data_IF_283211053436
#
_entry.id   IF_283211053436
#
_cell.length_a   1.000
_cell.length_b   1.000
_cell.length_c   1.000
_cell.angle_alpha   90.00
_cell.angle_beta   90.00
_cell.angle_gamma   90.00
#
_symmetry.space_group_name_H-M   'P 1'
#
loop_
_entity.id
_entity.type
_entity.pdbx_description
1 polymer ?
#
# COMPACT_ATOMS: atom_id res chain seq x y z
N UNK A 1 -2.46 -8.06 -16.56
CA UNK A 1 -2.51 -9.28 -16.69
C UNK A 1 -1.30 -10.28 -15.55
N UNK A 2 -2.12 -11.24 -15.02
CA UNK A 2 -1.79 -11.77 -13.53
C UNK A 2 -0.24 -12.97 -13.91
N UNK A 3 0.50 -12.67 -14.73
CA UNK A 3 1.65 -13.90 -15.16
C UNK A 3 2.87 -13.82 -14.40
N UNK A 4 2.71 -12.75 -14.10
CA UNK A 4 4.49 -12.00 -13.29
C UNK A 4 4.74 -13.23 -12.06
N UNK A 5 5.31 -13.86 -12.02
CA UNK A 5 5.62 -15.22 -10.90
C UNK A 5 6.27 -14.07 -9.66
N UNK A 6 5.63 -14.22 -8.53
CA UNK A 6 5.72 -13.39 -7.15
C UNK A 6 6.84 -14.42 -6.81
N UNK A 7 7.39 -13.67 -5.78
CA UNK A 7 8.80 -14.58 -4.93
C UNK A 7 7.99 -15.78 -4.08
N UNK A 8 8.58 -16.80 -4.45
CA UNK A 8 7.60 -18.20 -3.40
C UNK A 8 8.78 -18.09 -2.20
N UNK A 9 8.08 -18.60 -1.34
CA UNK A 9 9.16 -19.19 -0.15
C UNK A 9 8.88 -18.15 0.75
N UNK A 10 10.01 -17.73 2.08
CA UNK A 10 9.42 -16.82 2.84
C UNK A 10 8.28 -16.92 3.66
N UNK A 11 7.96 -17.61 4.18
CA UNK A 11 6.96 -18.15 4.85
C UNK A 11 6.73 -18.15 6.22
N UNK A 12 8.36 -17.83 6.54
CA UNK A 12 8.78 -18.25 8.07
C UNK A 12 9.01 -16.34 8.48
N UNK A 13 9.28 -15.37 7.18
CA UNK A 13 9.54 -14.33 7.28
C UNK A 13 8.30 -13.51 8.09
N UNK A 14 8.43 -12.42 8.92
CA UNK A 14 7.47 -11.57 9.29
C UNK A 14 8.06 -9.91 8.28
N UNK A 15 7.50 -9.41 8.08
CA UNK A 15 6.46 -9.42 6.64
C UNK A 15 6.78 -10.16 5.59
N UNK A 16 5.72 -11.05 4.96
CA UNK A 16 5.69 -11.95 4.11
C UNK A 16 6.33 -11.23 2.78
N UNK A 17 7.01 -12.13 2.19
CA UNK A 17 7.36 -11.52 0.45
C UNK A 17 6.48 -11.61 -0.18
N UNK A 18 5.67 -12.73 -0.22
CA UNK A 18 4.73 -13.17 -1.39
C UNK A 18 3.62 -12.10 -2.08
N UNK A 19 4.27 -10.60 -2.82
CA UNK A 19 3.79 -9.73 -3.21
C UNK A 19 4.41 -9.34 -4.98
N UNK A 20 3.56 -8.65 -5.74
CA UNK A 20 4.47 -7.90 -6.46
C UNK A 20 4.55 -6.09 -5.96
N UNK A 21 3.50 -6.10 -5.44
CA UNK A 21 3.16 -4.26 -5.03
C UNK A 21 2.65 -4.24 -3.46
N UNK A 22 3.14 -3.92 -2.86
CA UNK A 22 3.27 -3.72 -1.23
C UNK A 22 2.96 -2.31 -0.48
N UNK A 23 2.05 -1.98 0.31
CA UNK A 23 1.41 -0.73 1.11
C UNK A 23 2.39 -0.56 2.55
N UNK A 24 3.24 0.42 2.54
CA UNK A 24 3.93 0.65 3.51
C UNK A 24 3.70 1.84 3.87
N UNK A 25 3.32 2.26 5.51
CA UNK A 25 2.91 3.07 6.35
C UNK A 25 3.42 3.70 7.14
N UNK A 26 4.58 4.90 7.43
CA UNK A 26 5.28 5.03 8.33
C UNK A 26 4.97 6.24 8.91
N UNK A 27 4.64 6.43 10.00
CA UNK A 27 4.23 7.33 11.23
C UNK A 27 5.52 7.78 11.71
N UNK A 28 6.23 9.12 11.31
CA UNK A 28 7.22 9.50 12.25
C UNK A 28 6.32 10.70 13.47
N UNK A 29 7.12 11.36 14.15
CA UNK A 29 6.75 12.25 15.20
C UNK A 29 5.81 13.32 14.84
N UNK A 30 6.23 13.40 13.23
CA UNK A 30 6.08 14.91 12.90
C UNK A 30 4.98 14.88 11.28
N UNK A 31 5.28 13.43 10.54
CA UNK A 31 4.78 13.06 9.33
C UNK A 31 4.07 11.92 9.28
N UNK A 32 3.24 11.80 8.49
CA UNK A 32 2.61 10.33 7.83
C UNK A 32 3.86 10.37 6.27
N UNK A 33 4.54 9.27 6.17
CA UNK A 33 4.83 8.94 5.17
C UNK A 33 4.10 7.33 4.19
N UNK A 34 3.09 7.64 3.40
CA UNK A 34 3.27 6.33 2.43
C UNK A 34 3.59 6.32 1.27
N UNK A 35 4.07 4.90 1.43
CA UNK A 35 4.48 4.56 -0.75
C UNK A 35 3.90 3.13 -0.66
N UNK A 36 4.23 2.78 -1.84
CA UNK A 36 4.00 1.33 -2.85
C UNK A 36 5.36 1.05 -3.28
N UNK A 37 5.21 -0.17 -2.62
CA UNK A 37 7.42 -0.99 -2.71
C UNK A 37 6.74 -1.68 -3.58
N UNK A 38 7.78 -2.02 -4.19
CA UNK A 38 7.61 -3.08 -5.41
C UNK A 38 8.45 -4.39 -4.61
N UNK A 39 8.52 -5.86 -4.98
CA UNK A 39 8.90 -7.36 -4.23
C UNK A 39 10.62 -6.98 -4.00
N UNK A 40 10.94 -6.40 -5.51
CA UNK A 40 12.43 -5.50 -5.79
C UNK A 40 13.00 -4.38 -4.57
N UNK A 41 12.16 -4.07 -4.05
CA UNK A 41 12.45 -3.15 -2.64
C UNK A 41 12.51 -1.73 -3.09
N UNK A 42 12.22 -1.58 -4.40
CA UNK A 42 12.03 -0.07 -5.10
C UNK A 42 10.44 0.56 -4.59
N UNK A 43 10.49 1.60 -4.21
CA UNK A 43 9.79 2.45 -4.37
C UNK A 43 9.01 3.19 -5.60
N UNK A 44 7.64 2.45 -6.20
CA UNK A 44 6.94 3.10 -7.06
C UNK A 44 6.05 4.25 -7.40
N UNK A 45 5.29 4.68 -6.18
CA UNK A 45 4.89 5.65 -5.92
C UNK A 45 4.60 6.01 -4.05
N UNK A 46 5.42 7.31 -3.71
CA UNK A 46 4.50 7.92 -2.34
C UNK A 46 4.06 8.77 -2.35
N UNK A 47 3.70 9.24 -1.12
CA UNK A 47 2.97 10.17 -1.03
C UNK A 47 3.44 11.11 0.87
N UNK A 48 3.36 12.35 1.28
CA UNK A 48 3.79 12.53 2.62
C UNK A 48 3.57 13.71 3.01
N UNK A 49 3.31 14.12 4.09
CA UNK A 49 2.87 15.44 4.60
C UNK A 49 4.16 15.85 4.51
N UNK A 50 5.11 15.32 4.63
CA UNK A 50 6.39 16.43 3.68
C UNK A 50 6.47 17.31 2.52
N UNK A 51 5.48 16.54 1.95
CA UNK A 51 5.15 17.75 0.31
C UNK A 51 4.74 18.60 0.67
N UNK A 52 5.10 19.67 -0.25
CA UNK A 52 4.62 21.16 -0.21
C UNK A 52 3.39 21.60 -0.77
N UNK A 53 2.95 20.33 -1.61
CA UNK A 53 1.18 20.56 -2.16
C UNK A 53 0.69 19.85 -1.30
N UNK A 54 0.53 18.86 -0.54
CA UNK A 54 0.06 17.90 0.83
C UNK A 54 -0.15 18.92 1.46
N UNK A 55 1.16 19.44 2.27
CA UNK A 55 1.65 20.19 3.92
C UNK A 55 0.41 21.32 3.51
N UNK A 56 0.39 22.64 2.49
CA UNK A 56 -0.16 23.31 2.44
C UNK A 56 -1.44 23.07 2.33
N UNK A 57 -2.26 22.11 2.47
CA UNK A 57 -3.71 21.73 2.56
C UNK A 57 -4.23 21.43 3.66
N UNK A 58 -2.92 21.20 4.75
CA UNK A 58 -2.98 20.52 6.15
C UNK A 58 -3.43 21.65 7.11
N UNK A 59 -4.09 21.70 7.79
CA UNK A 59 -3.88 21.86 9.26
C UNK A 59 -2.82 21.56 10.08
N UNK A 60 -2.81 20.11 10.07
CA UNK A 60 -1.76 19.08 11.02
C UNK A 60 -1.18 18.29 10.38
N UNK A 61 0.05 17.80 10.35
CA UNK A 61 0.67 16.76 9.45
C UNK A 61 0.71 15.16 9.85
N UNK A 62 0.16 15.13 11.37
CA UNK A 62 -0.41 14.14 11.64
C UNK A 62 -1.92 13.60 12.57
N UNK A 63 -2.93 14.35 12.40
CA UNK A 63 -3.87 14.20 12.76
C UNK A 63 -4.35 13.38 11.49
N UNK A 64 -6.17 12.78 11.83
CA UNK A 64 -6.64 11.82 11.20
C UNK A 64 -6.99 12.20 9.76
N UNK A 65 -7.15 13.99 9.61
CA UNK A 65 -7.27 14.93 7.92
C UNK A 65 -6.44 14.59 7.40
N UNK A 66 -4.94 14.30 7.41
CA UNK A 66 -3.61 14.54 7.12
C UNK A 66 -3.62 12.76 6.73
N UNK A 67 -4.08 12.28 7.70
CA UNK A 67 -3.93 10.29 7.32
C UNK A 67 -4.69 10.10 5.68
N UNK A 68 -5.78 10.92 6.26
CA UNK A 68 -7.30 10.41 4.61
C UNK A 68 -6.72 11.18 3.40
N UNK A 69 -5.65 12.94 4.22
CA UNK A 69 -5.69 13.34 2.02
C UNK A 69 -4.11 12.52 1.98
N UNK A 70 -3.27 12.11 2.37
CA UNK A 70 -1.90 11.39 1.97
C UNK A 70 -2.94 10.01 1.43
N UNK A 71 -3.69 9.50 2.12
CA UNK A 71 -4.54 8.48 1.14
C UNK A 71 -4.81 8.77 -0.06
N UNK A 72 -5.33 9.79 -0.17
CA UNK A 72 -6.44 10.33 -1.24
C UNK A 72 -5.72 10.25 -2.05
N UNK A 73 -4.41 10.96 -1.97
CA UNK A 73 -3.25 11.44 -3.06
C UNK A 73 -2.43 10.29 -3.38
N UNK A 74 -2.07 9.50 -2.56
CA UNK A 74 -1.35 8.43 -3.10
C UNK A 74 -2.43 7.29 -3.77
N UNK A 75 -3.67 6.97 -3.61
CA UNK A 75 -4.29 6.27 -4.09
C UNK A 75 -4.85 6.87 -5.17
N UNK A 76 -4.92 8.03 -5.37
CA UNK A 76 -5.09 8.62 -7.24
C UNK A 76 -3.70 8.76 -7.51
N UNK A 77 -2.56 8.79 -6.92
CA UNK A 77 -1.13 8.46 -8.34
C UNK A 77 -1.08 7.05 -8.41
N UNK A 78 -1.76 5.93 -7.32
CA UNK A 78 -1.36 4.46 -8.22
C UNK A 78 -2.08 4.03 -9.20
N UNK A 79 -3.82 4.72 -8.79
CA UNK A 79 -4.64 4.87 -10.19
C UNK A 79 -4.16 5.53 -11.73
N UNK A 80 -3.37 6.45 -11.18
CA UNK A 80 -2.84 6.98 -12.63
C UNK A 80 -1.94 6.36 -12.86
N UNK A 81 -0.98 5.72 -12.52
CA UNK A 81 0.11 4.88 -12.65
C UNK A 81 -0.17 3.73 -12.87
N UNK A 82 -1.39 3.36 -13.21
CA UNK A 82 -1.94 1.98 -13.21
C UNK A 82 -2.29 1.26 -12.04
N UNK A 83 -1.82 0.72 -11.35
CA UNK A 83 -1.63 0.57 -10.04
C UNK A 83 -2.96 0.18 -9.11
N UNK A 84 -3.64 -1.03 -9.11
CA UNK A 84 -4.97 -1.23 -9.24
C UNK A 84 -5.49 -1.91 -7.82
N UNK A 85 -4.20 -3.13 -7.43
CA UNK A 85 -4.20 -4.02 -6.11
C UNK A 85 -2.30 -3.90 -5.62
N UNK A 86 -2.79 -3.45 -4.32
CA UNK A 86 -1.55 -3.71 -3.47
C UNK A 86 -1.95 -4.52 -2.36
N UNK A 87 -0.69 -5.39 -2.13
CA UNK A 87 -0.62 -6.19 -1.11
C UNK A 87 -0.61 -5.29 0.58
N UNK A 88 -1.68 -5.34 1.67
CA UNK A 88 -1.42 -5.13 3.04
C UNK A 88 -0.60 -5.70 4.37
N UNK A 89 0.00 -4.96 4.98
CA UNK A 89 0.44 -6.50 5.72
C UNK A 89 0.93 -6.00 7.09
N UNK A 90 -0.17 -5.68 8.20
CA UNK A 90 -0.04 -4.82 9.46
C UNK A 90 -0.26 -5.70 10.52
N UNK A 91 0.31 -5.27 11.71
CA UNK A 91 0.05 -5.82 12.72
C UNK A 91 -1.11 -5.64 13.07
N UNK A 92 -1.67 -6.79 14.08
CA UNK A 92 -2.66 -5.96 15.19
C UNK A 92 -3.20 -4.50 15.96
N UNK A 93 -1.96 -4.54 16.29
CA UNK A 93 -1.50 -3.10 17.45
C UNK A 93 -1.39 -2.13 16.36
N UNK A 94 -1.21 -2.07 14.76
CA UNK A 94 -1.13 -1.32 13.91
C UNK A 94 -2.25 -0.85 13.65
N UNK A 95 -3.34 -2.41 13.22
CA UNK A 95 -4.63 -1.82 12.62
C UNK A 95 -5.43 -1.58 13.83
N UNK A 96 -5.16 -1.24 14.89
CA UNK A 96 -5.80 -0.71 16.29
C UNK A 96 -6.18 0.68 15.91
N UNK A 97 -5.06 1.12 14.92
CA UNK A 97 -4.69 2.63 15.10
C UNK A 97 -5.84 3.38 14.01
N UNK A 98 -6.67 4.74 14.91
CA UNK A 98 -8.04 5.02 13.70
C UNK A 98 -7.18 5.71 12.85
N UNK A 99 -6.18 6.19 12.69
CA UNK A 99 -5.27 6.95 11.80
C UNK A 99 -5.04 5.93 10.39
N UNK A 100 -4.69 4.73 10.80
CA UNK A 100 -4.65 3.58 9.78
C UNK A 100 -5.69 3.11 8.90
N UNK A 101 -6.74 2.86 9.82
CA UNK A 101 -8.22 2.63 9.57
C UNK A 101 -8.84 3.42 8.73
N UNK A 102 -8.40 5.05 9.04
CA UNK A 102 -8.94 5.73 7.75
C UNK A 102 -8.52 6.53 6.62
N UNK A 103 -7.10 5.92 6.73
CA UNK A 103 -6.19 5.61 5.61
C UNK A 103 -6.66 4.53 4.53
N UNK A 104 -6.98 3.37 5.01
CA UNK A 104 -7.12 2.09 4.35
C UNK A 104 -8.77 2.20 3.88
N UNK A 105 -9.52 2.80 4.55
CA UNK A 105 -10.91 3.10 4.07
C UNK A 105 -10.89 4.44 2.85
N UNK A 106 -10.11 5.01 3.13
CA UNK A 106 -10.15 5.95 2.05
C UNK A 106 -9.53 5.37 1.01
N UNK A 107 -8.38 4.78 1.18
CA UNK A 107 -7.85 4.23 -0.20
C UNK A 107 -8.84 3.39 -1.05
N UNK A 108 -9.88 2.31 -0.10
CA UNK A 108 -10.63 2.11 -0.45
C UNK A 108 -11.61 2.70 -1.32
N UNK A 109 -11.86 3.46 -1.05
CA UNK A 109 -13.36 4.22 -1.57
C UNK A 109 -12.33 5.18 -2.97
N UNK A 110 -11.49 5.33 -2.73
CA UNK A 110 -10.94 6.03 -3.94
C UNK A 110 -10.78 4.67 -5.13
N UNK A 111 -11.04 3.41 -4.73
CA UNK A 111 -11.09 2.73 -5.89
C UNK A 111 -10.21 1.49 -5.94
N UNK A 112 -8.85 1.96 -4.63
CA UNK A 112 -7.77 0.83 -4.96
C UNK A 112 -8.43 -0.56 -4.01
N UNK A 113 -7.64 -1.51 -4.57
CA UNK A 113 -8.49 -2.82 -3.91
C UNK A 113 -7.21 -3.09 -3.08
N UNK A 114 -7.13 -3.14 -1.79
CA UNK A 114 -6.20 -3.94 -0.72
C UNK A 114 -5.67 -5.29 -0.43
N UNK A 115 -5.78 -5.83 -1.75
CA UNK A 115 -5.38 -7.04 -1.64
C UNK A 115 -4.74 -7.83 -3.21
N UNK A 116 -4.01 -8.47 -3.54
CA UNK A 116 -3.31 -8.69 -4.67
C UNK A 116 -4.49 -10.35 -5.30
N UNK A 117 -4.90 -9.94 -6.30
CA UNK A 117 -5.01 -11.10 -7.18
C UNK A 117 -3.78 -12.36 -6.88
N UNK A 118 -4.51 -13.59 -7.77
CA UNK A 118 -3.69 -14.78 -7.45
C UNK A 118 -2.87 -14.99 -8.88
N UNK A 119 -1.49 -15.16 -8.64
CA UNK A 119 -1.15 -15.09 -10.35
C UNK A 119 -1.77 -16.54 -10.79
N UNK A 120 -1.92 -16.56 -12.66
CA UNK A 120 -2.08 -17.32 -13.35
C UNK A 120 -1.16 -18.28 -13.20
N UNK A 121 -1.17 -19.34 -12.59
CA UNK A 121 -0.36 -20.56 -12.85
C UNK A 121 0.06 -20.74 -14.29
N UNK A 122 1.19 -21.53 -14.89
CA UNK A 122 1.05 -22.48 -15.69
C UNK A 122 0.45 -24.02 -15.88
N UNK A 123 -0.38 -24.44 -16.48
CA UNK A 123 -0.68 -26.05 -16.40
C UNK A 123 0.01 -26.93 -15.94
N UNK A 124 0.12 -27.45 -15.26
CA UNK A 124 1.44 -28.48 -14.38
C UNK A 124 0.84 -29.93 -15.41
N UNK A 125 1.62 -30.56 -15.61
CA UNK A 125 2.23 -31.71 -16.63
C UNK A 125 1.28 -32.63 -15.98
N UNK A 126 0.75 -32.78 -14.67
CA UNK A 126 0.14 -33.80 -14.29
C UNK A 126 -1.55 -33.25 -13.41
N UNK A 127 -1.76 -32.08 -13.84
CA UNK A 127 -3.50 -31.26 -13.68
C UNK A 127 -4.18 -32.29 -14.73
N UNK A 128 -5.46 -32.52 -14.11
CA UNK A 128 -6.15 -33.48 -15.14
C UNK A 128 -6.66 -33.05 -16.43
#
# INVERSE_FOLDING_TARGET
>A
MLLAAKPLGYELDDPPRNYWHKLVVERTQKHINASVVHNTGKVVVAASTTEWGIQKQLFSAIDRSAAANVARVLARRCLESGILFVHTHFDSNELASVRLQTFLDEMKKEGLTLGELDPILPRRIHDP
#
